data_IF_033965980370
#
_entry.id   IF_033965980370
#
_cell.length_a   1.000
_cell.length_b   1.000
_cell.length_c   1.000
_cell.angle_alpha   90.00
_cell.angle_beta   90.00
_cell.angle_gamma   90.00
#
_symmetry.space_group_name_H-M   'P 1'
#
loop_
_entity.id
_entity.type
_entity.pdbx_description
1 polymer ?
#
# COMPACT_ATOMS: atom_id res chain seq x y z
N UNK A 1 -6.78 -39.10 5.95
CA UNK A 1 -6.05 -40.20 5.69
C UNK A 1 -5.39 -40.50 4.07
N UNK A 2 -4.14 -41.21 3.87
CA UNK A 2 -4.22 -41.42 1.78
C UNK A 2 -5.07 -40.40 1.36
N UNK A 3 -4.17 -39.37 0.61
CA UNK A 3 -2.39 -39.97 0.34
C UNK A 3 -1.82 -38.71 -0.32
N UNK A 4 -0.69 -38.23 0.08
CA UNK A 4 0.53 -39.02 0.24
C UNK A 4 1.20 -38.59 1.15
N UNK A 5 1.36 -39.34 2.52
CA UNK A 5 2.47 -39.76 3.83
C UNK A 5 3.37 -41.23 2.89
N UNK A 6 3.72 -40.50 1.58
CA UNK A 6 4.70 -41.87 0.96
C UNK A 6 5.44 -41.12 0.02
N UNK A 7 6.39 -39.95 0.93
CA UNK A 7 7.71 -40.07 -0.06
C UNK A 7 8.23 -38.58 0.12
N UNK A 8 8.36 -38.44 1.39
CA UNK A 8 9.13 -37.67 1.92
C UNK A 8 9.85 -37.76 3.32
N UNK A 9 8.89 -39.27 3.77
CA UNK A 9 9.11 -40.12 4.91
C UNK A 9 9.90 -41.11 3.74
N UNK A 10 11.40 -40.76 3.09
CA UNK A 10 12.51 -41.56 3.31
C UNK A 10 13.58 -40.66 4.00
N UNK A 11 13.64 -40.74 4.37
CA UNK A 11 15.32 -40.57 5.32
C UNK A 11 15.60 -38.85 5.39
N UNK A 12 14.79 -38.42 6.66
CA UNK A 12 15.91 -37.92 7.67
C UNK A 12 16.80 -39.00 7.92
N UNK A 13 17.81 -39.15 7.24
CA UNK A 13 19.10 -39.59 7.79
C UNK A 13 19.93 -39.68 6.25
N UNK A 14 20.61 -38.77 6.25
CA UNK A 14 22.28 -38.64 6.44
C UNK A 14 22.55 -37.04 6.65
N UNK A 15 23.44 -37.15 7.04
CA UNK A 15 24.00 -35.61 7.88
C UNK A 15 24.84 -35.09 6.77
N UNK A 16 23.53 -34.11 6.45
CA UNK A 16 24.73 -33.50 5.21
C UNK A 16 24.11 -31.99 4.10
N UNK A 17 24.01 -31.27 4.37
CA UNK A 17 22.70 -30.27 3.84
C UNK A 17 22.55 -30.60 2.42
N UNK A 18 21.47 -31.33 2.11
CA UNK A 18 20.37 -31.26 0.84
C UNK A 18 19.29 -31.02 0.81
N UNK A 19 19.35 -30.52 -0.73
CA UNK A 19 18.31 -29.45 -1.50
C UNK A 19 17.18 -30.31 -1.67
N UNK A 20 15.96 -29.84 -1.16
CA UNK A 20 14.74 -30.57 -1.64
C UNK A 20 14.16 -29.53 -2.91
N UNK A 21 14.06 -30.85 -4.06
CA UNK A 21 13.39 -30.39 -5.24
C UNK A 21 12.31 -31.25 -5.28
N UNK A 22 11.18 -29.98 -5.80
CA UNK A 22 9.67 -30.48 -6.38
C UNK A 22 9.20 -31.04 -7.54
N UNK A 23 8.52 -31.04 -8.04
CA UNK A 23 8.15 -31.35 -9.12
C UNK A 23 7.11 -30.17 -9.92
N UNK A 24 7.01 -30.03 -10.88
CA UNK A 24 6.06 -29.07 -11.95
C UNK A 24 4.77 -28.44 -11.96
N UNK A 25 4.19 -30.33 -11.04
CA UNK A 25 2.13 -30.48 -10.51
C UNK A 25 2.11 -29.43 -9.55
N UNK A 26 3.17 -28.79 -8.28
CA UNK A 26 2.42 -28.59 -6.84
C UNK A 26 2.58 -26.73 -6.87
N UNK A 27 1.36 -26.71 -7.23
CA UNK A 27 0.69 -24.95 -6.92
C UNK A 27 1.16 -24.23 -5.57
N UNK A 28 1.56 -25.83 -4.57
CA UNK A 28 1.67 -25.36 -3.25
C UNK A 28 2.57 -26.21 -2.98
N UNK A 29 3.55 -25.66 -2.15
CA UNK A 29 4.50 -26.35 -1.27
C UNK A 29 4.67 -25.82 -0.08
N UNK A 30 4.32 -26.43 1.23
CA UNK A 30 4.92 -26.23 2.78
C UNK A 30 5.73 -26.86 3.18
N UNK A 31 7.19 -26.25 3.62
CA UNK A 31 8.16 -26.75 4.00
C UNK A 31 8.25 -26.50 4.72
N UNK A 32 8.04 -25.80 6.15
CA UNK A 32 7.70 -24.99 7.29
C UNK A 32 8.56 -25.82 8.53
N UNK A 33 9.11 -25.69 9.18
CA UNK A 33 9.45 -26.14 10.14
C UNK A 33 10.42 -27.59 9.95
N UNK A 34 11.26 -27.51 8.76
CA UNK A 34 11.77 -28.77 8.95
C UNK A 34 13.66 -28.58 8.86
N UNK A 35 13.79 -26.90 9.91
CA UNK A 35 15.18 -27.26 9.72
C UNK A 35 16.06 -26.96 8.47
N UNK A 36 15.52 -26.99 7.26
CA UNK A 36 16.78 -26.30 6.23
C UNK A 36 17.34 -25.75 6.12
N UNK A 37 18.42 -25.70 5.66
CA UNK A 37 19.38 -25.05 5.46
C UNK A 37 19.16 -24.20 3.96
N UNK A 38 18.92 -24.96 2.95
CA UNK A 38 18.57 -24.76 1.43
C UNK A 38 17.23 -25.27 1.06
N UNK A 39 16.90 -24.98 0.08
CA UNK A 39 15.10 -24.97 -0.77
C UNK A 39 15.52 -24.45 -2.26
N UNK A 40 14.96 -25.03 -3.16
CA UNK A 40 15.03 -25.51 -4.44
C UNK A 40 13.72 -25.58 -5.05
N UNK A 41 12.75 -24.64 -5.72
CA UNK A 41 12.01 -24.53 -5.82
C UNK A 41 12.10 -23.92 -7.59
N UNK A 42 12.75 -23.84 -7.92
CA UNK A 42 13.57 -23.42 -9.83
C UNK A 42 12.25 -24.03 -10.61
N UNK A 43 12.01 -25.43 -10.23
CA UNK A 43 11.53 -26.44 -11.63
C UNK A 43 9.90 -25.61 -11.11
N UNK A 44 9.32 -25.42 -9.97
CA UNK A 44 7.97 -25.29 -9.49
C UNK A 44 7.45 -23.73 -10.62
N UNK A 45 7.63 -23.76 -11.44
CA UNK A 45 7.07 -22.47 -12.07
C UNK A 45 6.22 -22.33 -12.09
N UNK A 46 4.63 -23.30 -12.05
CA UNK A 46 3.55 -22.91 -11.94
C UNK A 46 3.05 -22.60 -10.04
N UNK A 47 4.06 -22.86 -9.36
CA UNK A 47 3.82 -22.41 -8.22
C UNK A 47 3.01 -21.01 -7.47
N UNK A 48 2.37 -21.33 -6.63
CA UNK A 48 1.11 -20.30 -6.42
C UNK A 48 1.48 -19.64 -5.30
N UNK A 49 1.84 -20.79 -4.33
CA UNK A 49 2.05 -20.69 -2.86
C UNK A 49 3.02 -21.44 -2.22
N UNK A 50 4.15 -20.76 -1.34
CA UNK A 50 5.16 -21.55 -0.95
C UNK A 50 5.28 -20.77 0.62
N UNK A 51 5.69 -21.79 1.52
CA UNK A 51 5.62 -21.86 2.89
C UNK A 51 6.52 -22.68 3.14
N UNK A 52 8.06 -21.50 3.25
CA UNK A 52 9.51 -22.44 4.06
C UNK A 52 9.59 -21.81 5.61
N UNK A 53 8.43 -21.38 6.06
CA UNK A 53 8.49 -20.16 7.28
C UNK A 53 9.34 -21.04 8.11
N UNK A 54 10.27 -20.88 9.12
CA UNK A 54 10.78 -21.61 10.50
C UNK A 54 11.33 -22.77 9.96
N UNK A 55 12.84 -22.22 9.40
CA UNK A 55 13.75 -22.74 8.71
C UNK A 55 15.43 -22.31 8.86
N UNK A 56 16.01 -22.52 7.92
CA UNK A 56 17.80 -22.16 8.63
C UNK A 56 17.97 -21.83 7.43
N UNK A 57 17.04 -20.77 6.31
CA UNK A 57 17.88 -20.69 5.26
C UNK A 57 18.50 -19.81 5.40
N UNK A 58 19.52 -19.66 4.34
CA UNK A 58 20.48 -18.11 4.03
C UNK A 58 20.26 -17.42 3.17
N UNK A 59 19.65 -18.13 1.97
CA UNK A 59 19.19 -17.95 0.73
C UNK A 59 17.89 -18.08 0.18
N UNK A 60 17.38 -17.96 -0.60
CA UNK A 60 15.82 -18.08 -1.16
C UNK A 60 15.49 -17.57 -2.41
N UNK A 61 15.48 -18.47 -3.46
CA UNK A 61 15.59 -17.90 -4.79
C UNK A 61 14.02 -18.55 -5.32
N UNK A 62 13.61 -17.55 -5.89
CA UNK A 62 12.22 -17.04 -5.96
C UNK A 62 11.78 -16.96 -7.73
N UNK A 63 12.85 -16.45 -8.21
CA UNK A 63 12.70 -16.00 -9.47
C UNK A 63 12.26 -16.15 -10.64
N UNK A 64 12.20 -17.81 -10.65
CA UNK A 64 11.07 -18.65 -11.87
C UNK A 64 9.57 -18.84 -11.05
N UNK A 65 9.56 -18.32 -10.11
CA UNK A 65 8.27 -19.26 -9.37
C UNK A 65 7.33 -17.48 -9.97
N UNK A 66 7.10 -16.65 -10.90
CA UNK A 66 6.39 -15.61 -11.29
C UNK A 66 4.83 -15.87 -11.22
N UNK A 67 4.37 -16.94 -11.05
CA UNK A 67 3.19 -17.15 -10.71
C UNK A 67 3.04 -17.26 -9.07
N UNK A 68 3.46 -16.59 -8.17
CA UNK A 68 3.58 -16.75 -6.75
C UNK A 68 2.60 -15.64 -6.61
N UNK A 69 1.67 -16.11 -5.73
CA UNK A 69 0.49 -15.11 -4.76
C UNK A 69 0.79 -14.89 -3.60
N UNK A 70 1.27 -15.94 -2.89
CA UNK A 70 1.76 -16.38 -1.47
C UNK A 70 3.38 -16.70 -0.97
N UNK A 71 4.21 -15.95 -0.31
CA UNK A 71 5.02 -16.35 0.15
C UNK A 71 5.55 -16.59 1.20
N UNK A 72 5.70 -17.17 2.26
CA UNK A 72 6.20 -17.19 3.68
C UNK A 72 7.18 -17.48 3.86
N UNK A 73 8.31 -17.11 4.28
CA UNK A 73 9.47 -17.88 4.39
C UNK A 73 10.26 -16.46 5.57
N UNK A 74 9.35 -16.06 6.52
CA UNK A 74 9.80 -15.37 8.00
C UNK A 74 10.15 -16.72 8.90
N UNK A 75 11.38 -15.92 9.99
CA UNK A 75 12.05 -16.94 10.91
C UNK A 75 12.97 -17.85 9.71
N UNK A 76 13.92 -16.84 9.28
CA UNK A 76 15.09 -17.77 8.65
C UNK A 76 16.12 -17.11 9.06
N UNK A 77 17.27 -16.87 7.85
CA UNK A 77 18.71 -16.24 8.21
C UNK A 77 19.12 -15.95 6.79
N UNK A 78 17.80 -14.99 6.63
CA UNK A 78 18.06 -14.33 4.81
C UNK A 78 18.29 -13.26 5.04
N UNK A 79 19.68 -12.93 3.99
CA UNK A 79 20.44 -11.51 4.43
C UNK A 79 20.00 -10.49 3.19
N UNK A 80 19.28 -11.37 2.01
CA UNK A 80 18.38 -10.44 0.81
C UNK A 80 17.58 -11.09 0.15
N UNK A 81 16.14 -11.04 -0.18
CA UNK A 81 15.28 -11.41 -0.99
C UNK A 81 14.79 -10.95 -1.72
N UNK A 82 15.19 -11.29 -3.17
CA UNK A 82 14.63 -10.61 -4.45
C UNK A 82 13.13 -11.27 -4.82
N UNK A 83 12.19 -10.31 -4.80
CA UNK A 83 10.80 -10.60 -5.14
C UNK A 83 10.14 -9.85 -6.63
N UNK A 84 11.25 -9.30 -7.25
CA UNK A 84 10.90 -8.21 -8.14
C UNK A 84 10.46 -8.77 -9.34
N UNK A 85 10.50 -9.88 -9.59
CA UNK A 85 10.20 -11.19 -10.68
C UNK A 85 8.43 -11.69 -9.86
N UNK A 86 7.67 -11.82 -9.02
CA UNK A 86 6.93 -12.10 -8.30
C UNK A 86 6.19 -11.26 -8.20
N UNK A 87 5.55 -10.22 -9.17
CA UNK A 87 5.05 -9.12 -9.37
C UNK A 87 3.43 -9.12 -8.94
N UNK A 88 2.92 -10.68 -8.94
CA UNK A 88 1.75 -11.39 -8.64
C UNK A 88 1.25 -11.51 -7.40
N UNK A 89 2.61 -11.37 -6.59
CA UNK A 89 2.04 -11.38 -4.96
C UNK A 89 1.24 -10.86 -4.66
N UNK A 90 0.64 -11.27 -3.05
CA UNK A 90 -0.80 -10.32 -2.80
C UNK A 90 0.04 -10.67 -0.74
N UNK A 91 0.74 -11.52 -0.83
CA UNK A 91 0.79 -12.03 0.88
C UNK A 91 2.49 -12.40 0.67
N UNK A 92 2.85 -11.30 1.50
CA UNK A 92 4.68 -11.56 1.92
C UNK A 92 5.06 -11.42 3.24
N UNK A 93 4.99 -12.35 3.26
CA UNK A 93 5.71 -12.34 4.84
C UNK A 93 7.29 -12.93 5.37
N UNK A 94 8.35 -12.07 5.66
CA UNK A 94 9.81 -12.26 5.36
C UNK A 94 10.03 -11.54 6.97
N UNK A 95 9.30 -11.44 7.79
CA UNK A 95 9.70 -11.36 8.98
C UNK A 95 10.97 -12.40 9.66
N UNK A 96 11.51 -11.78 10.89
CA UNK A 96 12.38 -12.44 11.74
C UNK A 96 13.48 -13.23 10.83
N UNK A 97 14.42 -12.49 9.75
CA UNK A 97 15.25 -12.44 8.89
C UNK A 97 16.46 -11.85 9.39
N UNK A 98 17.72 -11.48 8.33
CA UNK A 98 18.53 -10.48 8.57
C UNK A 98 18.60 -9.57 7.37
N UNK A 99 17.32 -9.50 6.53
CA UNK A 99 17.20 -8.61 5.89
C UNK A 99 17.39 -6.99 6.08
N UNK A 100 18.75 -6.02 5.55
CA UNK A 100 18.90 -4.65 5.08
C UNK A 100 18.16 -3.59 4.82
N UNK A 101 17.65 -4.69 3.76
CA UNK A 101 16.83 -3.99 2.92
C UNK A 101 15.47 -4.88 1.75
N UNK A 102 14.34 -4.34 1.90
CA UNK A 102 13.55 -5.19 0.72
C UNK A 102 13.04 -4.57 0.10
N UNK A 103 12.78 -4.80 -1.77
CA UNK A 103 12.75 -3.42 -2.78
C UNK A 103 11.18 -4.85 -3.02
N UNK A 104 10.05 -3.94 -2.93
CA UNK A 104 8.44 -4.25 -3.31
C UNK A 104 7.52 -3.78 -4.11
N UNK A 105 8.40 -2.83 -4.68
CA UNK A 105 7.95 -1.58 -5.43
C UNK A 105 7.63 -1.92 -6.67
N UNK A 106 7.96 -3.41 -7.05
CA UNK A 106 7.01 -3.72 -7.97
C UNK A 106 6.37 -4.94 -7.98
N UNK A 107 6.01 -5.49 -6.78
CA UNK A 107 4.97 -5.79 -5.59
C UNK A 107 3.78 -5.45 -5.83
N UNK A 108 3.11 -4.18 -6.55
CA UNK A 108 2.13 -3.28 -6.22
C UNK A 108 0.57 -4.31 -5.86
N UNK A 109 0.70 -5.42 -5.85
CA UNK A 109 -0.74 -6.34 -5.78
C UNK A 109 -0.73 -6.66 -4.48
N UNK A 110 0.34 -6.09 -3.57
CA UNK A 110 0.46 -6.72 -2.20
C UNK A 110 -0.39 -6.19 -1.70
N UNK A 111 -1.25 -6.78 -0.87
CA UNK A 111 -2.48 -6.77 0.36
C UNK A 111 -2.11 -6.95 2.04
N UNK A 112 -1.23 -7.58 1.50
CA UNK A 112 -0.42 -8.01 2.77
C UNK A 112 1.31 -7.98 3.19
N UNK A 113 1.89 -7.58 4.17
CA UNK A 113 3.19 -7.25 4.23
C UNK A 113 3.26 -7.46 5.48
N UNK A 114 4.01 -8.66 6.39
CA UNK A 114 4.84 -8.90 7.42
C UNK A 114 6.60 -8.37 7.21
N UNK A 115 7.38 -7.52 7.36
CA UNK A 115 8.83 -7.54 7.50
C UNK A 115 9.54 -7.10 8.82
N UNK A 116 8.48 -7.25 9.94
CA UNK A 116 8.84 -6.98 11.20
C UNK A 116 9.98 -8.16 11.72
N UNK A 117 11.01 -7.43 12.94
CA UNK A 117 12.11 -8.69 13.46
C UNK A 117 13.00 -8.69 12.34
N UNK A 118 13.40 -7.58 11.50
CA UNK A 118 15.29 -7.16 10.68
C UNK A 118 15.65 -6.47 11.59
N UNK A 119 16.89 -6.90 11.26
CA UNK A 119 18.45 -5.66 11.37
C UNK A 119 17.77 -4.58 11.88
N UNK A 120 18.23 -4.07 12.58
CA UNK A 120 18.69 -2.23 12.55
C UNK A 120 18.71 -1.67 11.49
N UNK A 121 18.76 -0.25 10.91
CA UNK A 121 18.38 -0.08 9.71
C UNK A 121 17.94 -0.28 8.42
N UNK A 122 17.02 -1.43 8.64
CA UNK A 122 16.27 -2.50 7.57
C UNK A 122 15.30 -0.91 7.13
N UNK A 123 15.46 -1.25 5.58
CA UNK A 123 14.19 0.16 5.50
C UNK A 123 13.48 -0.55 3.89
N UNK A 124 12.44 0.07 3.73
CA UNK A 124 11.92 -0.56 2.51
C UNK A 124 12.07 0.28 1.02
N UNK A 125 11.96 -0.73 0.34
CA UNK A 125 11.71 0.30 -1.64
C UNK A 125 10.24 0.14 -1.54
N UNK A 126 9.58 1.06 -1.46
CA UNK A 126 8.30 0.92 -1.76
C UNK A 126 7.67 1.89 -2.82
N UNK A 127 6.38 1.42 -3.91
CA UNK A 127 6.06 2.38 -4.60
C UNK A 127 5.12 3.51 -3.53
N UNK A 128 4.95 4.58 -4.27
CA UNK A 128 3.86 5.85 -3.64
C UNK A 128 2.27 5.16 -3.53
N UNK A 129 1.67 5.43 -2.74
CA UNK A 129 0.18 4.80 -2.85
C UNK A 129 -0.12 3.66 -2.15
N UNK A 130 1.51 2.41 -2.30
CA UNK A 130 1.42 1.03 -2.22
C UNK A 130 1.12 0.39 -0.92
N UNK A 131 -0.22 -0.79 -1.10
CA UNK A 131 0.11 -1.17 0.72
C UNK A 131 1.17 -1.47 1.40
N UNK A 132 2.43 -1.50 0.48
CA UNK A 132 3.63 -1.25 1.35
C UNK A 132 3.81 -0.18 1.88
N UNK A 133 3.55 0.80 1.64
CA UNK A 133 3.99 2.43 1.78
C UNK A 133 2.95 2.23 2.79
N UNK A 134 1.38 2.05 2.85
CA UNK A 134 0.74 2.24 3.92
C UNK A 134 1.19 1.38 5.18
N UNK A 135 1.42 0.35 4.81
CA UNK A 135 2.41 -0.77 5.93
C UNK A 135 3.32 -0.15 6.68
N UNK A 136 4.38 0.73 5.51
CA UNK A 136 5.80 1.13 6.56
C UNK A 136 5.04 2.55 7.31
N UNK A 137 4.38 3.16 6.60
CA UNK A 137 3.89 4.73 7.94
C UNK A 137 3.54 4.17 8.45
N UNK A 138 2.62 2.91 8.82
CA UNK A 138 1.87 2.85 9.83
C UNK A 138 2.83 1.97 11.02
N UNK A 139 3.34 1.47 10.33
CA UNK A 139 4.62 0.92 11.71
C UNK A 139 6.01 1.02 11.67
N UNK A 140 6.12 2.51 11.42
CA UNK A 140 7.83 3.94 11.45
C UNK A 140 8.77 2.77 11.24
N UNK A 141 8.21 1.99 9.79
CA UNK A 141 9.53 1.53 8.72
C UNK A 141 10.30 2.64 8.32
N UNK A 142 11.42 2.49 8.52
CA UNK A 142 12.30 3.50 7.54
C UNK A 142 11.91 3.08 5.83
N UNK A 143 11.64 3.80 4.94
CA UNK A 143 11.51 3.67 3.34
C UNK A 143 11.76 4.84 2.50
N UNK A 144 12.47 4.05 1.39
CA UNK A 144 12.79 5.26 0.10
C UNK A 144 12.23 4.87 -1.22
N UNK A 145 11.85 5.60 -2.37
CA UNK A 145 11.10 5.16 -3.11
C UNK A 145 12.44 4.84 -4.21
N UNK A 146 11.91 3.94 -5.57
CA UNK A 146 12.84 3.77 -6.47
C UNK A 146 13.37 4.83 -6.94
N UNK A 147 14.90 4.61 -7.23
CA UNK A 147 16.19 5.08 -7.60
C UNK A 147 16.87 6.58 -6.69
N UNK A 148 16.46 6.11 -5.06
CA UNK A 148 17.19 6.82 -4.28
C UNK A 148 18.13 6.58 -3.89
N UNK A 149 18.86 7.42 -3.29
CA UNK A 149 20.20 6.65 -2.33
C UNK A 149 19.36 5.87 -1.12
N UNK A 150 20.24 4.50 -0.56
CA UNK A 150 20.07 4.36 0.66
C UNK A 150 20.03 5.25 1.49
N UNK A 151 19.07 5.27 2.78
CA UNK A 151 19.52 6.18 3.91
C UNK A 151 20.67 5.68 4.45
N UNK A 152 21.49 6.97 4.65
CA UNK A 152 22.70 6.73 5.27
C UNK A 152 22.41 6.66 6.97
N UNK A 153 23.42 5.78 7.37
CA UNK A 153 23.43 5.67 8.52
C UNK A 153 23.88 6.55 9.64
N UNK A 154 25.23 7.48 8.87
CA UNK A 154 25.55 8.72 9.16
C UNK A 154 24.82 9.76 8.99
N UNK A 155 24.28 10.40 9.38
CA UNK A 155 23.24 11.87 9.18
C UNK A 155 24.56 12.94 9.44
N UNK A 156 24.10 13.69 8.57
CA UNK A 156 25.89 15.07 8.61
C UNK A 156 25.38 15.84 10.10
N UNK A 157 26.68 16.23 10.39
CA UNK A 157 26.97 16.41 11.73
C UNK A 157 26.10 18.00 11.92
N UNK A 158 24.80 18.62 12.61
CA UNK A 158 23.97 19.63 12.44
C UNK A 158 24.33 20.28 13.79
N UNK A 159 24.33 21.23 14.31
CA UNK A 159 24.27 21.95 15.16
C UNK A 159 23.35 21.38 16.19
N UNK A 160 23.83 21.48 16.90
CA UNK A 160 23.30 20.56 18.51
C UNK A 160 22.44 21.18 19.06
N UNK A 161 22.18 22.35 18.71
CA UNK A 161 21.01 23.59 19.30
C UNK A 161 19.62 23.46 18.77
N UNK A 162 19.91 22.74 17.31
CA UNK A 162 18.71 23.11 16.56
C UNK A 162 17.81 21.73 16.52
N UNK A 163 16.69 21.93 16.58
CA UNK A 163 15.35 21.22 16.59
C UNK A 163 14.22 21.46 15.76
N UNK A 164 13.20 21.37 15.09
CA UNK A 164 12.71 21.33 14.14
C UNK A 164 13.24 21.05 12.41
N UNK A 165 12.59 21.83 11.82
CA UNK A 165 12.75 21.33 10.16
C UNK A 165 14.06 22.51 9.65
N UNK A 166 15.22 22.00 9.36
CA UNK A 166 16.73 22.75 8.36
C UNK A 166 16.99 22.53 7.30
N UNK A 167 17.84 23.00 6.41
CA UNK A 167 18.35 22.69 5.38
C UNK A 167 19.68 22.08 5.55
N UNK A 168 19.85 21.15 5.09
CA UNK A 168 21.20 20.66 5.24
C UNK A 168 21.45 19.46 3.67
N UNK A 169 22.43 19.98 3.09
CA UNK A 169 23.18 19.88 2.14
C UNK A 169 22.25 20.19 0.87
N UNK A 170 21.16 20.66 1.29
CA UNK A 170 20.23 21.19 0.05
C UNK A 170 18.66 20.29 -0.25
N UNK A 171 18.44 19.42 0.86
CA UNK A 171 17.37 18.88 1.87
C UNK A 171 16.77 19.55 3.06
N UNK A 172 15.62 19.55 2.84
CA UNK A 172 14.72 20.09 4.23
C UNK A 172 14.56 18.27 4.86
N UNK A 173 15.52 18.28 6.13
CA UNK A 173 15.48 17.67 6.90
C UNK A 173 15.00 18.20 8.14
N UNK A 174 14.34 17.22 8.66
CA UNK A 174 13.69 17.12 10.25
C UNK A 174 14.64 16.36 11.67
N UNK A 175 15.08 17.51 12.37
CA UNK A 175 16.36 17.51 13.40
C UNK A 175 16.16 17.64 14.44
N UNK A 176 16.37 16.80 15.88
CA UNK A 176 16.72 16.91 17.46
C UNK A 176 17.94 17.19 17.47
N UNK A 177 18.32 18.09 18.55
CA UNK A 177 19.76 18.09 19.68
C UNK A 177 20.57 17.69 18.39
N UNK A 178 20.53 18.08 17.15
CA UNK A 178 21.68 18.19 15.94
C UNK A 178 21.70 16.75 15.44
N UNK A 179 20.52 15.95 15.50
CA UNK A 179 20.86 14.73 14.51
C UNK A 179 19.56 15.23 13.83
N UNK A 180 19.94 14.52 12.92
CA UNK A 180 18.53 13.80 11.94
C UNK A 180 17.39 12.74 12.30
N UNK A 181 16.08 13.06 12.72
CA UNK A 181 15.17 11.97 13.04
C UNK A 181 14.94 11.35 12.13
N UNK A 182 14.93 10.10 12.33
CA UNK A 182 14.30 8.82 11.64
C UNK A 182 12.58 8.96 11.69
N UNK A 183 12.56 9.95 10.87
CA UNK A 183 10.72 9.90 10.58
C UNK A 183 10.29 9.91 9.39
N UNK A 184 9.41 9.11 9.47
CA UNK A 184 8.57 8.73 8.03
C UNK A 184 6.76 9.16 8.30
N UNK A 185 6.47 9.50 7.38
CA UNK A 185 4.59 10.07 7.06
C UNK A 185 4.94 11.89 7.60
N UNK A 186 3.50 12.27 7.94
CA UNK A 186 3.55 13.46 8.01
C UNK A 186 4.27 13.81 9.48
N UNK A 187 4.76 14.88 9.28
CA UNK A 187 5.29 15.47 10.16
C UNK A 187 5.15 17.27 9.93
N UNK A 188 4.49 17.37 11.29
CA UNK A 188 4.94 18.82 12.27
C UNK A 188 5.99 19.64 12.36
N UNK A 189 5.48 21.28 11.39
CA UNK A 189 6.92 21.45 11.92
C UNK A 189 6.78 22.39 12.69
N UNK A 190 7.58 22.28 13.92
CA UNK A 190 7.09 22.85 15.25
C UNK A 190 7.18 24.23 15.60
N UNK A 191 7.99 25.51 14.42
CA UNK A 191 7.97 26.76 14.41
C UNK A 191 7.03 27.23 13.05
N UNK A 192 6.06 26.63 13.15
CA UNK A 192 5.05 27.12 11.92
C UNK A 192 3.65 26.01 11.90
N UNK A 193 2.54 26.42 11.15
CA UNK A 193 1.45 25.59 11.10
C UNK A 193 2.08 24.46 10.09
N UNK A 194 2.86 24.79 9.70
CA UNK A 194 2.97 23.58 8.16
C UNK A 194 3.68 22.15 8.55
N UNK A 195 2.78 21.41 7.52
CA UNK A 195 3.33 19.63 8.08
C UNK A 195 3.86 19.47 6.61
N UNK A 196 5.11 18.40 6.56
CA UNK A 196 5.67 18.12 5.60
C UNK A 196 6.04 16.34 5.77
N UNK A 197 5.47 16.13 4.76
CA UNK A 197 5.37 14.49 4.45
C UNK A 197 6.96 14.49 4.06
N UNK A 198 7.87 13.26 4.75
CA UNK A 198 9.22 13.07 5.62
C UNK A 198 9.46 11.49 5.49
N UNK A 199 10.30 11.17 4.73
CA UNK A 199 10.83 9.86 4.68
C UNK A 199 12.44 9.74 5.15
N UNK A 200 12.83 9.02 6.63
CA UNK A 200 13.63 9.01 6.86
C UNK A 200 14.62 10.59 7.35
N UNK A 201 13.30 11.41 7.90
CA UNK A 201 13.52 12.58 8.37
C UNK A 201 14.02 13.88 7.13
N UNK A 202 13.80 13.11 5.78
CA UNK A 202 14.01 14.00 4.56
C UNK A 202 12.79 14.34 4.12
N UNK A 203 12.33 15.86 3.73
CA UNK A 203 11.43 16.41 3.08
C UNK A 203 11.17 15.83 1.69
N UNK A 204 9.54 15.27 1.57
CA UNK A 204 9.78 15.06 -0.21
C UNK A 204 9.02 15.71 -0.83
N UNK A 205 9.92 16.39 -1.65
CA UNK A 205 9.37 17.36 -2.08
C UNK A 205 9.07 17.06 -3.90
N UNK A 206 9.26 15.72 -3.95
CA UNK A 206 8.51 14.67 -5.29
C UNK A 206 7.11 14.43 -4.92
N UNK A 207 6.60 14.89 -3.88
CA UNK A 207 5.64 13.57 -3.89
C UNK A 207 4.34 14.80 -3.82
N UNK A 208 3.30 14.62 -4.64
CA UNK A 208 2.36 15.44 -4.95
C UNK A 208 1.19 14.38 -5.53
N UNK A 209 0.45 14.15 -4.15
CA UNK A 209 -0.24 13.10 -4.03
C UNK A 209 -1.27 12.98 -2.49
N UNK A 210 -1.71 11.93 -2.14
CA UNK A 210 -2.29 11.61 -1.01
C UNK A 210 -1.49 10.81 0.14
N UNK A 211 -1.44 10.84 0.97
CA UNK A 211 -0.63 10.27 1.66
C UNK A 211 -0.95 9.84 3.31
N UNK A 212 -1.13 8.47 3.65
CA UNK A 212 -2.12 8.02 5.00
C UNK A 212 -0.54 8.84 5.86
N UNK A 213 -2.02 9.06 6.88
CA UNK A 213 -1.10 9.69 8.08
C UNK A 213 -1.99 9.45 9.56
N UNK A 214 -1.58 8.73 10.95
CA UNK A 214 -2.88 8.91 11.64
C UNK A 214 -3.97 8.04 11.56
N UNK A 215 -4.23 7.00 10.72
CA UNK A 215 -5.55 6.42 9.82
C UNK A 215 -6.51 7.28 8.85
N UNK A 216 -6.20 8.76 8.56
CA UNK A 216 -6.09 9.96 7.44
C UNK A 216 -5.75 10.10 6.32
N UNK A 217 -6.32 10.18 5.61
CA UNK A 217 -5.56 10.32 4.05
C UNK A 217 -5.24 11.97 4.14
N UNK A 218 -4.15 12.48 3.43
CA UNK A 218 -4.12 13.69 3.42
C UNK A 218 -3.33 13.99 2.00
N UNK A 219 -3.93 15.09 1.75
CA UNK A 219 -3.23 16.42 0.43
C UNK A 219 -1.92 16.71 0.60
N UNK A 220 -0.79 16.34 -0.18
CA UNK A 220 0.47 17.00 0.04
C UNK A 220 0.62 17.60 -1.45
N UNK A 221 1.42 18.59 -1.74
CA UNK A 221 1.91 19.29 -2.73
C UNK A 221 3.32 19.37 -2.49
N UNK A 222 4.12 18.49 -3.17
CA UNK A 222 5.78 18.95 -3.19
C UNK A 222 6.28 18.60 -1.71
N UNK A 223 5.62 17.46 -1.03
CA UNK A 223 6.48 17.02 0.37
C UNK A 223 5.49 18.04 1.25
N UNK A 224 4.62 19.23 0.90
CA UNK A 224 4.13 19.71 1.96
C UNK A 224 2.64 19.76 1.98
N UNK A 225 2.08 19.32 3.15
CA UNK A 225 0.24 19.27 2.94
C UNK A 225 -0.32 20.99 3.09
N UNK A 226 -1.23 20.75 2.13
CA UNK A 226 -1.93 22.15 1.49
C UNK A 226 -3.09 21.26 1.99
N UNK A 227 -3.51 22.54 3.10
CA UNK A 227 -4.88 22.41 4.10
C UNK A 227 -5.48 22.96 3.48
N UNK A 228 -5.65 24.22 2.22
CA UNK A 228 -6.58 24.79 1.44
C UNK A 228 -7.02 24.04 0.52
N UNK A 229 -6.65 23.02 0.30
CA UNK A 229 -6.87 22.11 -1.41
C UNK A 229 -8.25 22.00 -0.84
N UNK A 230 -9.02 21.88 -2.15
CA UNK A 230 -10.81 21.15 -1.96
C UNK A 230 -10.77 20.77 -3.16
N UNK A 231 -11.14 19.66 -3.37
CA UNK A 231 -11.32 19.17 -4.84
C UNK A 231 -11.47 17.30 -5.01
N UNK A 232 -11.41 17.62 -6.32
CA UNK A 232 -11.67 15.72 -6.69
C UNK A 232 -9.73 15.42 -6.59
N UNK A 233 -9.41 14.16 -6.27
CA UNK A 233 -7.81 13.89 -6.17
C UNK A 233 -8.19 12.13 -6.88
N UNK A 234 -7.66 12.47 -7.77
CA UNK A 234 -7.14 10.78 -8.15
C UNK A 234 -6.15 9.77 -7.84
N UNK A 235 -6.71 8.46 -7.43
CA UNK A 235 -5.49 7.78 -6.02
C UNK A 235 -6.05 6.38 -6.16
N UNK A 236 -4.44 5.95 -6.16
CA UNK A 236 -4.77 4.06 -6.34
C UNK A 236 -6.00 3.77 -7.46
N UNK A 237 -6.42 4.26 -8.25
CA UNK A 237 -7.54 3.77 -9.50
C UNK A 237 -9.23 4.15 -8.47
N UNK A 238 -8.95 4.77 -7.36
CA UNK A 238 -10.42 5.35 -7.10
C UNK A 238 -10.02 7.02 -7.17
N UNK A 239 -11.13 7.48 -7.09
CA UNK A 239 -11.20 9.30 -6.78
C UNK A 239 -11.61 9.87 -5.65
N UNK A 240 -11.17 10.92 -4.75
CA UNK A 240 -11.73 11.00 -3.79
C UNK A 240 -11.61 12.39 -3.43
N UNK A 241 -13.28 12.59 -2.84
CA UNK A 241 -13.23 14.11 -2.22
C UNK A 241 -12.40 14.77 -1.25
N UNK A 242 -11.73 15.37 -1.48
CA UNK A 242 -11.00 15.91 -0.62
C UNK A 242 -11.13 17.78 -0.21
N UNK A 243 -11.45 18.02 0.81
CA UNK A 243 -11.15 19.68 1.25
C UNK A 243 -10.55 19.31 2.36
N UNK A 244 -10.03 21.10 2.90
CA UNK A 244 -9.10 21.40 3.58
C UNK A 244 -7.62 20.35 3.59
N UNK A 245 -7.73 19.86 2.67
CA UNK A 245 -6.41 18.74 2.72
C UNK A 245 -6.43 17.39 3.11
N UNK A 246 -7.53 17.39 2.96
CA UNK A 246 -7.91 15.80 3.86
C UNK A 246 -9.05 14.86 2.88
N UNK A 247 -8.97 13.42 3.02
CA UNK A 247 -9.98 13.05 2.12
C UNK A 247 -11.44 13.15 3.43
N UNK A 248 -12.91 13.38 2.51
CA UNK A 248 -13.48 13.55 3.51
C UNK A 248 -14.43 12.42 4.04
N UNK A 249 -14.28 11.26 4.02
CA UNK A 249 -14.82 10.21 4.11
C UNK A 249 -16.18 9.90 5.06
N UNK A 250 -16.60 10.77 5.88
CA UNK A 250 -18.00 10.89 6.06
C UNK A 250 -18.93 11.58 4.98
N UNK A 251 -18.43 11.92 3.52
CA UNK A 251 -19.03 12.36 2.69
C UNK A 251 -19.65 10.82 2.34
N UNK A 252 -21.42 11.03 1.95
CA UNK A 252 -22.07 9.78 1.57
C UNK A 252 -23.20 10.28 0.56
N UNK A 253 -23.86 9.66 -0.35
CA UNK A 253 -24.65 10.25 -0.97
C UNK A 253 -24.01 11.17 -1.76
N UNK A 254 -25.10 12.12 -2.95
CA UNK A 254 -25.13 13.00 -4.16
C UNK A 254 -24.29 14.25 -3.34
N UNK A 255 -23.19 14.69 -3.66
CA UNK A 255 -22.44 15.95 -3.33
C UNK A 255 -21.77 16.40 -4.78
N UNK A 256 -21.53 17.67 -4.25
CA UNK A 256 -21.09 18.59 -5.55
C UNK A 256 -19.64 18.98 -5.46
N UNK A 257 -18.66 18.61 -6.69
CA UNK A 257 -17.43 18.94 -6.98
C UNK A 257 -17.28 20.69 -6.18
N UNK A 258 -16.63 21.13 -5.55
CA UNK A 258 -16.69 22.32 -5.50
C UNK A 258 -15.50 22.81 -6.10
N UNK A 259 -15.00 22.37 -7.00
CA UNK A 259 -14.02 23.23 -8.25
C UNK A 259 -14.94 23.50 -9.56
N UNK A 260 -15.76 22.13 -9.78
CA UNK A 260 -16.04 21.74 -11.24
C UNK A 260 -18.00 22.04 -11.53
N UNK A 261 -18.57 22.09 -10.08
CA UNK A 261 -19.89 22.20 -9.89
C UNK A 261 -20.74 20.85 -10.40
N UNK A 262 -19.74 19.66 -10.65
CA UNK A 262 -20.31 18.40 -10.78
C UNK A 262 -20.96 17.85 -10.04
N UNK A 263 -22.20 16.96 -10.14
CA UNK A 263 -22.32 16.53 -8.83
C UNK A 263 -22.36 14.74 -9.17
N UNK A 264 -21.66 13.90 -8.13
CA UNK A 264 -21.12 12.69 -8.09
C UNK A 264 -21.70 12.21 -6.61
N UNK A 265 -22.09 10.92 -7.05
CA UNK A 265 -22.45 10.02 -5.79
C UNK A 265 -21.36 9.15 -5.06
N UNK A 266 -21.14 9.54 -4.08
CA UNK A 266 -20.30 9.00 -2.68
C UNK A 266 -20.49 8.04 -1.89
N UNK A 267 -19.20 7.42 -0.99
CA UNK A 267 -19.45 5.95 -0.32
C UNK A 267 -17.87 6.82 0.00
N UNK A 268 -18.08 6.34 1.45
CA UNK A 268 -16.61 7.02 2.34
C UNK A 268 -15.72 7.74 2.02
N UNK A 269 -16.43 8.84 1.02
CA UNK A 269 -15.52 10.27 0.34
C UNK A 269 -14.89 9.77 -0.82
N UNK A 270 -15.24 8.16 -1.06
CA UNK A 270 -14.75 7.95 -2.93
C UNK A 270 -16.25 7.81 -3.97
N UNK A 271 -15.89 8.26 -5.00
CA UNK A 271 -16.88 8.23 -6.35
C UNK A 271 -17.36 7.54 -6.30
N UNK A 272 -18.41 6.30 -6.32
CA UNK A 272 -18.84 5.13 -6.72
C UNK A 272 -19.34 4.84 -8.37
N UNK A 273 -18.15 4.93 -8.98
CA UNK A 273 -18.02 4.80 -10.16
C UNK A 273 -19.00 3.42 -10.84
N UNK A 274 -19.28 2.71 -10.07
CA UNK A 274 -20.48 1.78 -10.32
C UNK A 274 -21.94 1.86 -10.13
N UNK A 275 -22.06 3.34 -9.23
CA UNK A 275 -23.10 3.14 -8.81
C UNK A 275 -24.46 4.17 -10.27
N UNK A 276 -25.42 3.29 -10.38
CA UNK A 276 -26.25 3.73 -11.59
C UNK A 276 -28.13 3.85 -11.15
N UNK A 277 -28.32 4.52 -10.40
CA UNK A 277 -29.97 4.64 -9.68
C UNK A 277 -30.40 6.18 -9.06
N UNK A 278 -31.19 6.13 -8.59
CA UNK A 278 -31.97 7.79 -7.86
C UNK A 278 -30.86 7.55 -6.00
N UNK A 279 -30.38 9.05 -6.32
CA UNK A 279 -29.94 9.64 -5.27
C UNK A 279 -30.71 10.39 -4.52
N UNK A 280 -31.13 10.86 -3.60
CA UNK A 280 -31.92 11.85 -2.96
C UNK A 280 -30.58 12.72 -2.27
N UNK A 281 -31.40 14.08 -2.71
CA UNK A 281 -30.23 15.07 -2.50
C UNK A 281 -31.24 16.67 -2.31
N UNK A 282 -31.25 17.01 -0.89
CA UNK A 282 -32.64 17.95 -0.61
C UNK A 282 -33.93 18.23 -0.78
N UNK A 283 -34.64 16.71 -0.26
CA UNK A 283 -36.04 16.40 -0.54
C UNK A 283 -36.18 15.97 -1.73
N UNK A 284 -35.37 15.98 -3.08
CA UNK A 284 -35.73 15.81 -4.14
C UNK A 284 -34.48 14.36 -4.18
N UNK A 285 -35.28 13.36 -5.54
CA UNK A 285 -34.80 12.39 -6.16
C UNK A 285 -34.05 13.13 -7.28
N UNK A 286 -33.07 12.36 -7.68
CA UNK A 286 -31.68 12.96 -9.05
C UNK A 286 -31.09 11.17 -9.44
N UNK A 287 -31.38 11.29 -10.96
CA UNK A 287 -30.71 10.04 -11.69
C UNK A 287 -29.13 10.52 -11.57
N UNK A 288 -28.82 9.31 -11.61
CA UNK A 288 -26.93 9.09 -11.02
C UNK A 288 -26.68 8.36 -12.63
N UNK A 289 -25.91 8.05 -12.99
CA UNK A 289 -25.15 7.24 -13.94
C UNK A 289 -23.75 7.10 -13.49
N UNK A 290 -23.53 6.06 -13.68
CA UNK A 290 -21.85 5.38 -13.06
C UNK A 290 -21.10 6.49 -12.17
N UNK A 291 -21.89 6.95 -11.23
CA UNK A 291 -21.48 7.20 -9.95
C UNK A 291 -21.78 9.12 -10.23
N UNK A 292 -22.49 9.54 -11.48
CA UNK A 292 -22.36 11.05 -11.47
C UNK A 292 -23.96 11.58 -11.99
N UNK A 293 -24.43 12.85 -11.53
CA UNK A 293 -25.49 13.28 -11.92
C UNK A 293 -26.03 13.21 -13.49
N UNK A 294 -26.93 13.11 -14.29
CA UNK A 294 -27.44 12.87 -15.43
C UNK A 294 -28.09 13.93 -15.54
N UNK A 295 -27.29 15.19 -15.59
CA UNK A 295 -28.84 16.57 -15.60
C UNK A 295 -29.31 16.30 -16.88
N UNK A 296 -29.05 15.44 -17.91
CA UNK A 296 -29.76 15.60 -19.31
C UNK A 296 -30.65 14.45 -19.46
N UNK A 297 -31.32 13.35 -18.31
CA UNK A 297 -31.77 12.50 -18.72
C UNK A 297 -33.14 13.49 -18.80
N UNK A 298 -34.17 12.20 -19.99
CA UNK A 298 -35.24 12.01 -19.67
C UNK A 298 -35.93 11.13 -19.76
N UNK A 299 -36.85 10.43 -18.90
CA UNK A 299 -37.20 8.75 -19.47
C UNK A 299 -37.78 8.34 -17.39
N UNK A 300 -37.98 6.76 -18.07
CA UNK A 300 -38.73 5.77 -17.03
C UNK A 300 -37.46 5.51 -16.70
N UNK A 301 -37.30 5.33 -15.45
CA UNK A 301 -36.15 4.58 -14.16
C UNK A 301 -36.91 3.42 -13.60
N UNK A 302 -36.21 2.37 -13.55
CA UNK A 302 -36.41 1.34 -12.41
C UNK A 302 -35.63 1.64 -10.86
N UNK A 303 -36.43 1.55 -9.76
CA UNK A 303 -35.37 1.76 -8.56
C UNK A 303 -36.45 1.46 -7.47
N UNK A 304 -35.72 0.20 -6.52
CA UNK A 304 -36.29 -0.34 -5.85
C UNK A 304 -37.34 -1.17 -5.93
N UNK A 305 -37.53 -1.89 -7.43
CA UNK A 305 -38.71 -2.29 -7.45
C UNK A 305 -40.13 -1.14 -8.27
N UNK A 306 -40.11 -0.03 -7.65
CA UNK A 306 -40.68 0.69 -8.73
C UNK A 306 -40.06 1.13 -9.98
N UNK A 307 -41.11 2.18 -10.37
CA UNK A 307 -41.06 3.23 -11.74
C UNK A 307 -41.23 4.45 -11.40
N UNK A 308 -40.07 5.59 -11.89
CA UNK A 308 -40.31 6.73 -12.02
C UNK A 308 -40.17 7.49 -12.78
N UNK A 309 -40.86 8.33 -13.14
CA UNK A 309 -40.46 9.29 -14.49
C UNK A 309 -39.62 10.92 -14.39
N UNK A 310 -38.35 10.70 -14.72
CA UNK A 310 -37.16 11.52 -14.71
C UNK A 310 -37.28 12.59 -15.78
N UNK A 311 -37.21 13.98 -15.37
CA UNK A 311 -37.03 15.03 -16.36
C UNK A 311 -35.62 15.74 -16.14
N UNK A 312 -35.36 16.05 -16.65
CA UNK A 312 -33.62 16.38 -16.83
C UNK A 312 -32.50 16.26 -15.74
N UNK A 313 -32.84 14.83 -15.35
CA UNK A 313 -31.87 14.52 -14.14
C UNK A 313 -32.34 14.24 -12.87
N UNK A 314 -33.85 14.52 -12.58
CA UNK A 314 -34.84 15.24 -11.39
C UNK A 314 -35.80 14.30 -11.61
N UNK A 315 -36.18 13.33 -10.43
CA UNK A 315 -37.30 12.83 -10.58
C UNK A 315 -38.81 13.03 -10.11
N UNK A 316 -40.04 13.39 -11.01
CA UNK A 316 -41.08 13.72 -10.68
C UNK A 316 -42.28 12.83 -10.52
N UNK A 317 -42.36 12.19 -10.61
CA UNK A 317 -43.76 11.02 -10.65
C UNK A 317 -42.56 9.99 -10.17
N UNK A 318 -43.28 9.08 -9.12
CA UNK A 318 -43.80 7.79 -9.57
C UNK A 318 -44.59 7.19 -10.16
N UNK A 319 -44.28 6.22 -11.11
CA UNK A 319 -45.51 6.16 -12.06
C UNK A 319 -46.02 4.42 -12.58
N UNK A 320 -46.27 3.97 -11.51
CA UNK A 320 -46.59 2.14 -10.83
C UNK A 320 -48.17 2.93 -10.14
#
# INVERSE_FOLDING_TARGET
MKKVLALVLALALLMSGTALAFTEKDKYIDVSNQGLTSLDVSRNTALNYLNCYNNQLTTLDVSMNTALTRLFCGKNQLTSLDVSKNTALKYLWCNSNQLTCLDVSKNTALIDLNCYNNPEGFYLIVMPSSYAMKYAVENGIPYIFPGEPAPTPEKPAIDPSLTGFTMVDGAKMFVSGGAVVDVSGLVADPDSTDWYFCSNGVVRTDVSQLVLYDGAWFYVVGGKLDTTFAGIVDYDGGRFLVGAGRIMTEVQGLNQDPVTGAWFYYGDGMIQTQYTGLAMYDGAWFYIVNGRLDETFTGDVQYDGAWFHVVNGQMVAQIN
#
